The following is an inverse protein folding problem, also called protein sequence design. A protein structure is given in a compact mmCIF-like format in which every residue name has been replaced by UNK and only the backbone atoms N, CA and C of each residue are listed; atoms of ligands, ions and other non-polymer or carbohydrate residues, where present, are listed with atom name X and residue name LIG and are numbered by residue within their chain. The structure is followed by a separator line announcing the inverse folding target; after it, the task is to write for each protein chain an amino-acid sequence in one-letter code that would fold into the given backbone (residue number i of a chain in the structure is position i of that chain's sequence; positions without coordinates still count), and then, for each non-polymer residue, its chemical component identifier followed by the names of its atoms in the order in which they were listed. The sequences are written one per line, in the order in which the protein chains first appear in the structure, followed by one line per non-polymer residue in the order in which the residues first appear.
data_IF_558590233206
#
_entry.id   IF_558590233206
#
_cell.length_a   1.000
_cell.length_b   1.000
_cell.length_c   1.000
_cell.angle_alpha   90.00
_cell.angle_beta   90.00
_cell.angle_gamma   90.00
#
_symmetry.space_group_name_H-M   'P 1'
#
loop_
_entity.id
_entity.type
_entity.pdbx_description
1 polymer ?
#
# COMPACT_ATOMS: atom_id res chain seq x y z
N UNK A 1 11.15 -29.18 60.69
CA UNK A 1 9.70 -29.78 60.48
C UNK A 1 9.35 -29.78 58.67
N UNK A 2 9.54 -30.96 58.07
CA UNK A 2 9.35 -31.25 56.62
C UNK A 2 7.89 -31.97 56.89
N UNK A 3 7.35 -31.56 55.71
CA UNK A 3 5.78 -32.44 55.39
C UNK A 3 6.14 -32.84 53.91
N UNK A 4 6.49 -33.82 53.24
CA UNK A 4 6.08 -33.86 51.95
C UNK A 4 4.93 -34.27 51.86
N UNK A 5 3.93 -33.96 50.78
CA UNK A 5 2.68 -34.58 50.03
C UNK A 5 2.84 -34.56 48.85
N UNK A 6 2.60 -35.82 48.16
CA UNK A 6 2.87 -36.33 46.66
C UNK A 6 1.82 -36.25 45.84
N UNK A 7 2.18 -36.40 44.45
CA UNK A 7 1.37 -36.97 43.54
C UNK A 7 0.31 -36.89 43.30
N UNK A 8 -0.12 -36.22 42.57
CA UNK A 8 -1.50 -36.80 40.91
C UNK A 8 -1.30 -36.12 40.00
N UNK A 9 -0.59 -37.76 39.04
CA UNK A 9 -0.52 -37.47 37.71
C UNK A 9 -2.25 -37.77 37.24
N UNK A 10 -2.74 -37.42 36.59
CA UNK A 10 -4.16 -37.52 36.34
C UNK A 10 -3.81 -38.04 34.41
N UNK A 11 -3.64 -39.43 33.68
CA UNK A 11 -3.86 -39.63 33.11
C UNK A 11 -5.22 -39.90 32.65
N UNK A 12 -5.68 -38.77 31.73
CA UNK A 12 -6.89 -39.17 31.15
C UNK A 12 -6.50 -40.33 29.45
N UNK A 13 -6.63 -40.79 29.79
CA UNK A 13 -6.53 -42.25 28.33
C UNK A 13 -8.37 -42.97 28.54
N UNK A 14 -8.85 -42.25 27.14
CA UNK A 14 -9.96 -42.87 26.74
C UNK A 14 -10.67 -42.42 25.26
N UNK A 15 -11.49 -42.76 24.61
CA UNK A 15 -11.02 -44.48 23.83
C UNK A 15 -10.88 -43.43 22.19
N UNK A 16 -10.23 -45.05 21.89
CA UNK A 16 -11.21 -45.30 20.49
C UNK A 16 -12.42 -45.59 20.13
N UNK A 17 -13.36 -45.04 19.53
CA UNK A 17 -14.14 -45.33 18.82
C UNK A 17 -14.60 -44.86 17.24
N UNK A 18 -14.01 -46.15 16.41
CA UNK A 18 -14.12 -45.32 15.16
C UNK A 18 -15.59 -45.13 14.76
N UNK A 19 -15.44 -44.27 13.94
CA UNK A 19 -16.82 -44.10 12.99
C UNK A 19 -16.33 -43.83 11.80
N UNK A 20 -16.57 -44.92 10.79
CA UNK A 20 -16.45 -45.19 9.37
C UNK A 20 -17.38 -44.40 8.64
N UNK A 21 -17.23 -42.87 8.53
CA UNK A 21 -17.57 -42.18 7.56
C UNK A 21 -17.50 -41.71 6.34
N UNK A 22 -17.77 -42.58 5.08
CA UNK A 22 -17.34 -42.69 3.89
C UNK A 22 -18.01 -41.30 3.71
N UNK A 23 -17.43 -39.85 3.63
CA UNK A 23 -17.71 -38.42 3.12
C UNK A 23 -17.98 -38.55 1.59
N UNK A 24 -19.11 -38.39 0.81
CA UNK A 24 -18.88 -38.54 -0.81
C UNK A 24 -17.88 -37.17 -1.20
N UNK A 25 -16.98 -37.79 -2.12
CA UNK A 25 -16.57 -37.29 -3.06
C UNK A 25 -17.24 -35.85 -3.84
N UNK A 26 -17.08 -34.67 -2.81
CA UNK A 26 -17.36 -33.53 -3.11
C UNK A 26 -16.27 -32.87 -4.65
N UNK A 27 -16.85 -33.34 -5.71
CA UNK A 27 -16.01 -32.87 -6.94
C UNK A 27 -15.91 -31.23 -6.74
N UNK A 28 -15.01 -30.67 -5.80
CA UNK A 28 -14.43 -29.43 -5.77
C UNK A 28 -13.99 -28.88 -7.30
N UNK A 29 -15.21 -28.38 -8.52
CA UNK A 29 -14.87 -27.80 -9.44
C UNK A 29 -14.42 -26.27 -8.62
N UNK A 30 -12.71 -26.69 -9.20
CA UNK A 30 -12.39 -25.33 -9.51
C UNK A 30 -13.43 -24.10 -10.57
N UNK A 31 -13.57 -23.68 -9.59
CA UNK A 31 -14.52 -22.05 -10.46
C UNK A 31 -13.06 -21.50 -10.74
N UNK A 32 -12.42 -21.44 -12.29
CA UNK A 32 -11.62 -20.29 -12.42
C UNK A 32 -12.28 -19.15 -11.91
N UNK A 33 -11.18 -18.14 -10.94
CA UNK A 33 -11.81 -16.89 -11.28
C UNK A 33 -12.69 -16.18 -12.25
N UNK A 34 -13.60 -15.76 -12.29
CA UNK A 34 -14.16 -15.20 -13.30
C UNK A 34 -13.08 -14.07 -13.54
N UNK A 35 -12.86 -14.24 -15.15
CA UNK A 35 -12.23 -13.34 -15.75
C UNK A 35 -12.79 -11.58 -15.51
N UNK A 36 -12.09 -10.67 -14.83
CA UNK A 36 -12.72 -9.55 -14.56
C UNK A 36 -12.83 -8.88 -15.92
N UNK A 37 -13.96 -8.47 -16.33
CA UNK A 37 -14.12 -7.98 -18.13
C UNK A 37 -13.54 -6.56 -18.38
N UNK A 38 -13.28 -6.45 -17.42
CA UNK A 38 -12.90 -4.60 -16.75
C UNK A 38 -11.89 -4.52 -17.15
N UNK A 39 -10.88 -5.36 -17.53
CA UNK A 39 -9.21 -4.79 -17.17
C UNK A 39 -8.97 -4.07 -18.98
N UNK A 40 -8.89 -3.43 -19.09
CA UNK A 40 -8.28 -2.45 -20.28
C UNK A 40 -6.85 -2.87 -20.43
N UNK A 41 -6.43 -3.62 -21.27
CA UNK A 41 -4.91 -4.06 -22.04
C UNK A 41 -4.15 -2.46 -21.95
N UNK A 42 -3.46 -2.84 -21.25
CA UNK A 42 -2.33 -1.50 -20.87
C UNK A 42 -2.12 -1.38 -22.53
N UNK A 43 -1.54 -0.13 -22.97
CA UNK A 43 -1.26 -0.10 -23.96
C UNK A 43 -0.03 -0.58 -24.63
N UNK A 44 0.74 -0.96 -25.62
CA UNK A 44 1.52 -1.87 -25.97
C UNK A 44 3.37 -0.99 -25.50
N UNK A 45 3.92 -1.19 -24.80
CA UNK A 45 5.08 -0.54 -24.32
C UNK A 45 6.24 -0.36 -25.95
N UNK A 46 6.72 0.75 -26.21
CA UNK A 46 7.92 0.87 -26.98
C UNK A 46 9.10 0.49 -26.66
N UNK A 47 9.66 -1.02 -26.95
CA UNK A 47 10.29 -2.02 -27.06
C UNK A 47 11.91 -1.38 -26.53
N UNK A 48 12.26 0.13 -26.76
CA UNK A 48 13.41 0.38 -26.93
C UNK A 48 13.57 1.39 -25.16
N UNK A 49 12.27 1.65 -24.31
CA UNK A 49 12.73 1.52 -23.21
C UNK A 49 13.07 0.78 -21.67
N UNK A 50 13.75 1.55 -21.33
CA UNK A 50 14.22 0.85 -20.40
C UNK A 50 13.70 1.05 -18.99
N UNK A 51 12.52 0.71 -18.88
CA UNK A 51 11.96 1.26 -17.25
C UNK A 51 11.94 -0.70 -17.09
N UNK A 52 12.99 -1.09 -16.55
CA UNK A 52 13.38 -2.25 -15.99
C UNK A 52 12.63 -2.66 -14.87
N UNK A 53 12.05 -1.66 -14.11
CA UNK A 53 11.90 -1.45 -12.78
C UNK A 53 9.74 -1.17 -12.40
N UNK A 54 9.27 -1.99 -11.98
CA UNK A 54 8.34 -2.05 -11.52
C UNK A 54 7.93 -0.89 -10.19
N UNK A 55 6.71 -0.71 -10.49
CA UNK A 55 5.68 -0.07 -9.79
C UNK A 55 6.42 -0.54 -8.09
N UNK A 56 5.72 -1.98 -8.02
CA UNK A 56 6.10 -2.64 -6.64
C UNK A 56 7.49 -3.25 -6.49
N UNK A 57 8.12 -3.06 -7.49
CA UNK A 57 9.88 -3.13 -6.71
C UNK A 57 9.99 -2.25 -6.11
N UNK A 58 9.79 -0.47 -6.77
CA UNK A 58 10.02 0.76 -6.28
C UNK A 58 9.55 0.66 -4.69
N UNK A 59 8.21 0.33 -4.52
CA UNK A 59 7.76 0.55 -3.31
C UNK A 59 8.36 -0.59 -2.09
N UNK A 60 8.64 -1.77 -2.66
CA UNK A 60 9.48 -2.95 -1.95
C UNK A 60 10.71 -1.92 -1.19
N UNK A 61 11.61 -1.60 -2.24
CA UNK A 61 13.00 -0.92 -1.90
C UNK A 61 12.76 0.00 -1.10
N UNK A 62 11.77 0.99 -1.27
CA UNK A 62 11.37 2.21 0.04
C UNK A 62 10.82 1.32 1.28
N UNK A 63 10.02 0.45 1.04
CA UNK A 63 9.56 -0.31 2.72
C UNK A 63 11.20 -0.68 3.21
N UNK A 64 11.92 -1.73 2.32
CA UNK A 64 13.40 -1.87 2.73
C UNK A 64 14.15 -1.03 3.89
N UNK A 65 14.39 0.17 2.56
CA UNK A 65 15.17 1.46 3.35
C UNK A 65 14.55 1.84 4.60
N UNK A 66 13.21 1.96 4.45
CA UNK A 66 12.49 2.32 6.24
C UNK A 66 13.12 1.19 7.25
N UNK A 67 13.08 -0.18 7.09
CA UNK A 67 13.29 -0.88 7.53
C UNK A 67 12.21 -1.31 8.39
N UNK A 68 12.63 -1.95 9.36
CA UNK A 68 11.61 -2.75 10.59
C UNK A 68 10.33 -1.92 11.08
N UNK A 69 10.45 -0.82 11.37
CA UNK A 69 9.34 -0.14 12.07
C UNK A 69 8.03 0.14 11.17
N UNK A 70 7.43 -0.49 10.85
CA UNK A 70 6.33 0.01 9.90
C UNK A 70 5.01 -0.41 10.93
N UNK A 71 5.27 -0.71 11.84
CA UNK A 71 3.58 -0.98 12.84
C UNK A 71 3.00 0.54 12.98
N UNK A 72 2.04 0.55 12.18
CA UNK A 72 0.81 1.58 12.08
C UNK A 72 1.44 2.74 11.07
N UNK A 73 2.55 2.30 10.22
CA UNK A 73 2.66 3.13 9.27
C UNK A 73 2.35 2.67 8.31
N UNK A 74 2.26 4.11 7.07
CA UNK A 74 1.69 3.65 6.03
C UNK A 74 2.37 4.65 4.67
N UNK A 75 2.48 3.70 3.65
CA UNK A 75 3.51 4.40 2.68
C UNK A 75 2.17 5.16 1.73
N UNK A 76 2.25 6.35 1.41
CA UNK A 76 1.13 7.09 0.66
C UNK A 76 1.94 6.36 -0.67
N UNK A 77 1.23 6.57 -1.82
CA UNK A 77 1.67 6.35 -3.05
C UNK A 77 2.55 7.56 -3.54
N UNK A 78 3.47 7.11 -4.41
CA UNK A 78 4.64 7.67 -4.91
C UNK A 78 4.28 9.01 -5.39
N UNK A 79 4.87 10.45 -5.47
CA UNK A 79 4.87 11.34 -6.12
C UNK A 79 6.31 11.69 -7.16
N UNK A 80 6.29 12.88 -7.55
CA UNK A 80 7.43 13.14 -8.90
C UNK A 80 7.98 14.60 -7.79
N UNK A 81 9.18 14.79 -7.86
CA UNK A 81 9.75 15.38 -6.79
C UNK A 81 9.45 16.80 -7.61
N UNK A 82 8.54 16.92 -9.02
CA UNK A 82 8.60 18.11 -9.42
C UNK A 82 7.67 17.48 -10.51
N UNK A 83 6.60 18.20 -10.91
CA UNK A 83 5.43 18.58 -12.09
C UNK A 83 5.80 19.30 -13.00
N UNK A 84 5.63 18.97 -14.34
CA UNK A 84 5.77 17.59 -15.15
C UNK A 84 7.03 17.65 -14.38
N UNK A 85 7.53 16.16 -14.90
CA UNK A 85 8.34 15.37 -14.23
C UNK A 85 9.79 15.80 -14.85
N UNK A 86 10.67 16.43 -14.18
CA UNK A 86 11.74 17.25 -14.50
C UNK A 86 12.85 16.51 -13.93
N UNK A 87 14.19 15.87 -14.06
CA UNK A 87 15.15 15.25 -13.10
C UNK A 87 14.82 13.84 -12.84
N UNK A 88 13.72 13.29 -13.09
CA UNK A 88 12.98 12.24 -12.60
C UNK A 88 12.94 11.81 -11.22
N UNK A 89 13.05 12.58 -10.14
CA UNK A 89 13.32 12.36 -8.87
C UNK A 89 11.77 11.95 -8.19
N UNK A 90 12.11 11.15 -7.42
CA UNK A 90 10.57 10.37 -7.16
C UNK A 90 10.64 10.51 -5.61
N UNK A 91 9.52 10.40 -4.90
CA UNK A 91 9.30 10.68 -3.82
C UNK A 91 7.90 9.70 -3.25
N UNK A 92 8.45 9.27 -1.65
CA UNK A 92 7.44 8.61 -1.05
C UNK A 92 7.07 9.45 0.26
N UNK A 93 6.00 9.55 0.90
CA UNK A 93 5.73 10.08 2.26
C UNK A 93 5.11 8.64 3.13
N UNK A 94 5.62 8.67 4.41
CA UNK A 94 5.02 7.62 5.12
C UNK A 94 4.67 8.49 6.39
N UNK A 95 3.20 8.10 6.54
CA UNK A 95 2.18 8.80 7.22
C UNK A 95 1.95 7.72 8.39
N UNK A 96 1.74 7.89 9.84
CA UNK A 96 1.62 7.26 11.02
C UNK A 96 0.49 7.38 11.17
N UNK A 97 -0.09 5.83 12.19
CA UNK A 97 -1.62 6.01 12.87
C UNK A 97 -1.47 5.48 14.40
N UNK A 98 -1.68 6.15 15.55
CA UNK A 98 -1.78 5.69 16.64
C UNK A 98 -3.11 5.05 17.54
N UNK A 99 -3.19 3.61 17.87
CA UNK A 99 -4.18 4.06 18.50
C UNK A 99 -4.60 4.56 19.64
N UNK A 100 -5.98 5.04 19.71
CA UNK A 100 -6.61 5.85 20.77
C UNK A 100 -6.80 4.86 21.99
N UNK A 101 -6.61 5.29 23.33
CA UNK A 101 -7.06 4.55 24.73
C UNK A 101 -8.72 4.84 24.71
N UNK A 102 -9.81 4.59 23.76
CA UNK A 102 -11.08 4.82 24.15
C UNK A 102 -12.49 3.98 24.51
N UNK A 103 -11.73 2.53 23.76
CA UNK A 103 -12.19 1.36 24.07
C UNK A 103 -13.05 1.10 22.52
N UNK A 104 -13.32 2.10 21.53
CA UNK A 104 -13.39 1.74 19.70
C UNK A 104 -12.16 1.97 19.43
N UNK A 105 -11.96 1.29 18.36
CA UNK A 105 -10.86 1.53 17.77
C UNK A 105 -10.74 2.36 16.57
N UNK A 106 -10.65 3.56 17.46
CA UNK A 106 -10.40 4.80 16.38
C UNK A 106 -8.62 5.01 16.45
N UNK A 107 -7.54 5.64 15.51
CA UNK A 107 -6.52 5.59 15.03
C UNK A 107 -6.16 7.32 15.12
N UNK A 108 -5.49 8.07 16.09
CA UNK A 108 -5.18 9.42 14.96
C UNK A 108 -4.07 8.98 14.39
N UNK A 109 -4.41 9.84 12.98
CA UNK A 109 -3.52 10.40 11.85
C UNK A 109 -2.69 10.97 11.84
N UNK A 110 -0.95 11.22 11.86
CA UNK A 110 -0.32 11.80 12.06
C UNK A 110 -0.03 12.26 10.64
N UNK A 111 0.55 13.26 10.12
CA UNK A 111 1.09 13.49 8.85
C UNK A 111 1.99 12.80 8.63
N UNK A 112 3.37 13.29 7.49
CA UNK A 112 4.44 12.38 7.04
C UNK A 112 5.48 12.94 8.05
N UNK A 113 6.13 11.21 8.86
CA UNK A 113 7.59 11.56 9.79
C UNK A 113 8.47 11.27 8.80
N UNK A 114 8.60 10.60 7.60
CA UNK A 114 9.89 10.38 7.03
C UNK A 114 9.18 10.26 5.43
N UNK A 115 10.50 10.91 4.62
CA UNK A 115 9.86 11.29 3.61
C UNK A 115 11.08 10.08 2.68
N UNK A 116 10.96 9.32 1.73
CA UNK A 116 11.59 8.33 0.83
C UNK A 116 11.99 9.10 -0.48
N UNK A 117 13.13 9.38 -0.70
CA UNK A 117 13.60 10.16 -2.01
C UNK A 117 14.46 9.35 -2.89
N UNK A 118 13.66 8.83 -4.16
CA UNK A 118 15.25 8.68 -5.32
C UNK A 118 15.00 9.27 -6.10
N UNK A 119 16.75 9.75 -6.39
CA UNK A 119 17.08 10.59 -7.52
C UNK A 119 16.73 10.48 -8.50
N UNK A 120 16.52 8.99 -9.21
CA UNK A 120 15.99 8.29 -10.30
C UNK A 120 15.33 7.35 -9.72
N UNK A 121 14.53 6.54 -10.91
CA UNK A 121 13.66 5.51 -10.67
C UNK A 121 15.21 4.10 -10.41
N UNK A 122 16.17 4.00 -10.58
CA UNK A 122 17.20 3.50 -10.58
C UNK A 122 18.26 3.35 -9.47
N UNK A 123 17.83 4.86 -8.88
CA UNK A 123 18.96 5.00 -7.46
C UNK A 123 18.98 4.53 -6.43
N UNK A 124 19.55 4.62 -5.18
CA UNK A 124 19.47 4.16 -4.02
C UNK A 124 18.38 5.18 -3.64
N UNK A 125 17.74 4.59 -2.47
CA UNK A 125 16.72 5.54 -1.78
C UNK A 125 16.93 6.44 -0.80
N UNK A 126 17.09 7.41 -0.28
CA UNK A 126 17.37 8.41 0.86
C UNK A 126 16.58 8.61 1.84
N UNK A 127 16.16 7.73 2.67
CA UNK A 127 15.28 8.42 4.23
C UNK A 127 15.72 9.38 4.48
N UNK A 128 14.54 10.46 4.64
CA UNK A 128 15.02 11.65 5.48
C UNK A 128 13.60 11.70 6.57
N UNK A 129 14.31 12.02 7.90
CA UNK A 129 13.73 12.39 9.23
C UNK A 129 12.69 13.75 8.76
N UNK A 130 10.93 14.00 8.66
CA UNK A 130 10.73 14.79 9.06
C UNK A 130 10.19 15.99 9.95
N UNK A 131 10.65 15.10 11.34
CA UNK A 131 10.46 15.67 12.46
C UNK A 131 8.97 15.34 13.00
N UNK A 132 8.50 16.03 13.63
CA UNK A 132 7.22 15.82 14.67
C UNK A 132 6.22 15.83 13.77
N UNK A 133 5.51 15.11 13.02
CA UNK A 133 4.63 15.70 12.46
C UNK A 133 3.40 15.76 13.22
N UNK A 134 2.32 16.79 12.71
CA UNK A 134 1.23 17.13 13.10
C UNK A 134 0.07 16.41 12.42
N UNK A 135 -0.74 16.20 13.88
CA UNK A 135 -1.87 15.67 13.28
C UNK A 135 -2.90 16.25 12.43
N UNK A 136 -3.37 15.28 11.40
CA UNK A 136 -4.25 15.44 10.42
C UNK A 136 -5.84 15.11 10.55
N UNK A 137 -5.46 14.40 11.41
CA UNK A 137 -7.06 13.92 12.37
C UNK A 137 -7.11 12.47 13.08
N UNK A 138 -8.47 12.47 13.31
CA UNK A 138 -8.96 10.72 13.97
C UNK A 138 -9.41 9.95 12.92
N UNK A 139 -9.46 8.83 12.88
CA UNK A 139 -10.19 8.07 12.30
C UNK A 139 -10.46 6.57 12.44
N UNK A 140 -11.80 6.41 12.45
CA UNK A 140 -12.08 5.07 12.64
C UNK A 140 -11.91 3.87 12.23
N UNK A 141 -11.15 2.88 12.84
CA UNK A 141 -10.41 1.63 12.19
C UNK A 141 -11.92 0.72 10.87
N UNK A 142 -12.87 0.65 11.78
CA UNK A 142 -13.76 -0.16 10.65
C UNK A 142 -13.74 0.60 9.22
N UNK A 143 -14.09 1.53 9.45
CA UNK A 143 -14.42 2.03 7.76
C UNK A 143 -13.27 1.97 7.01
N UNK A 144 -12.13 1.88 7.75
CA UNK A 144 -10.71 2.00 6.74
C UNK A 144 -10.56 0.67 6.37
N UNK A 145 -10.81 -0.63 6.70
CA UNK A 145 -11.22 -1.72 6.31
C UNK A 145 -12.26 -2.49 5.12
N UNK A 146 -12.82 -1.06 5.43
CA UNK A 146 -14.12 -0.97 3.83
C UNK A 146 -14.21 -0.05 2.76
N UNK A 147 -12.95 0.68 2.86
CA UNK A 147 -12.80 1.17 1.74
C UNK A 147 -11.19 1.12 0.81
N UNK A 148 -10.77 -0.16 1.26
CA UNK A 148 -9.72 -0.54 0.13
C UNK A 148 -9.87 -0.40 -1.17
N UNK A 149 -9.28 -0.04 -2.15
CA UNK A 149 -9.58 0.02 -3.54
C UNK A 149 -8.93 -1.15 -3.93
N UNK A 150 -9.59 -1.49 -5.39
CA UNK A 150 -8.54 -2.54 -5.35
C UNK A 150 -7.13 -1.96 -6.09
N UNK A 151 -6.86 -2.58 -5.24
CA UNK A 151 -4.98 -2.17 -4.88
C UNK A 151 -4.14 -1.62 -6.33
N UNK A 152 -4.97 -2.76 -7.18
CA UNK A 152 -4.46 -2.60 -9.05
C UNK A 152 -5.01 -1.51 -9.53
N UNK A 153 -5.86 -0.58 -8.93
CA UNK A 153 -5.73 1.00 -9.54
C UNK A 153 -4.12 2.05 -9.49
N UNK A 154 -3.89 1.90 -7.83
CA UNK A 154 -2.75 3.02 -7.64
C UNK A 154 -1.53 2.04 -8.09
N UNK A 155 -1.48 0.68 -7.96
CA UNK A 155 -0.26 0.11 -8.59
C UNK A 155 0.08 0.52 -9.97
N UNK A 156 -0.77 0.66 -10.87
CA UNK A 156 -1.21 1.10 -12.21
C UNK A 156 -0.94 2.55 -12.66
N UNK A 157 -1.63 3.01 -11.55
CA UNK A 157 -0.91 5.24 -11.61
C UNK A 157 0.51 5.25 -11.33
N UNK A 158 0.80 4.42 -10.73
CA UNK A 158 2.55 4.20 -10.10
C UNK A 158 3.26 4.31 -10.85
N UNK A 159 3.02 2.94 -11.56
CA UNK A 159 3.40 2.38 -12.82
C UNK A 159 3.63 3.22 -14.00
N UNK A 160 2.41 4.01 -14.45
CA UNK A 160 2.28 5.03 -15.80
C UNK A 160 3.00 6.37 -14.66
N UNK A 161 3.45 6.84 -13.87
CA UNK A 161 4.42 7.91 -13.23
C UNK A 161 5.70 7.44 -13.80
N UNK A 162 6.01 5.89 -13.56
CA UNK A 162 7.44 5.42 -13.26
C UNK A 162 7.55 5.46 -15.20
N UNK A 163 6.72 5.04 -16.00
CA UNK A 163 6.76 5.06 -17.17
C UNK A 163 6.93 6.63 -18.01
N UNK A 164 6.17 7.51 -17.19
CA UNK A 164 6.63 8.69 -17.32
C UNK A 164 7.75 9.45 -17.20
N UNK A 165 8.08 9.12 -15.96
CA UNK A 165 9.70 9.79 -15.17
C UNK A 165 10.63 8.93 -16.11
N UNK A 166 10.58 7.99 -16.79
CA UNK A 166 11.22 7.30 -17.65
C UNK A 166 11.91 7.81 -19.39
N UNK A 167 10.55 8.33 -18.92
CA UNK A 167 10.19 8.67 -20.57
C UNK A 167 10.15 7.70 -21.52
N UNK A 168 9.53 6.64 -21.10
CA UNK A 168 8.89 5.22 -21.95
C UNK A 168 7.44 5.47 -22.04
N UNK A 169 6.41 7.28 -21.79
CA UNK A 169 5.15 7.10 -21.70
C UNK A 169 4.95 8.47 -21.64
N UNK A 170 4.01 9.13 -22.82
CA UNK A 170 4.44 10.65 -22.92
C UNK A 170 3.07 11.44 -21.60
N UNK A 171 2.94 12.55 -20.77
CA UNK A 171 1.87 12.98 -20.41
C UNK A 171 0.25 12.42 -20.48
N UNK A 172 0.36 12.77 -21.90
CA UNK A 172 -1.28 12.69 -22.27
C UNK A 172 -1.49 11.00 -22.37
N UNK A 173 -0.51 10.23 -23.08
CA UNK A 173 -1.10 8.40 -22.59
C UNK A 173 -1.02 8.42 -21.12
N UNK A 174 -0.49 8.67 -20.19
CA UNK A 174 -0.36 8.30 -18.97
C UNK A 174 -1.49 8.82 -18.36
N UNK A 175 -2.31 9.82 -18.66
CA UNK A 175 -3.48 10.60 -17.78
C UNK A 175 -4.01 9.52 -17.13
N UNK A 176 -4.82 8.73 -18.14
CA UNK A 176 -5.90 7.60 -17.42
C UNK A 176 -5.46 7.06 -16.79
N UNK A 177 -4.44 6.86 -16.44
CA UNK A 177 -3.89 5.58 -15.62
C UNK A 177 -3.50 6.49 -14.26
N UNK A 178 -3.12 7.63 -14.50
CA UNK A 178 -2.68 8.49 -13.29
C UNK A 178 -3.97 9.13 -12.83
N UNK A 179 -5.27 8.33 -13.02
CA UNK A 179 -6.47 8.96 -12.03
C UNK A 179 -6.37 8.24 -10.99
N UNK A 180 -6.07 6.91 -10.60
CA UNK A 180 -5.52 6.36 -9.72
C UNK A 180 -5.15 6.91 -8.30
N UNK A 181 -4.81 8.37 -8.73
CA UNK A 181 -3.94 8.82 -7.32
C UNK A 181 -4.99 9.69 -7.15
N UNK A 182 -6.49 10.42 -7.77
CA UNK A 182 -7.42 10.65 -7.36
C UNK A 182 -8.43 10.19 -6.73
N UNK A 183 -8.60 8.72 -6.80
CA UNK A 183 -8.85 7.33 -6.54
C UNK A 183 -8.41 6.89 -5.12
N UNK A 184 -7.21 7.16 -4.73
CA UNK A 184 -6.32 7.30 -3.39
C UNK A 184 -6.81 8.47 -2.86
N UNK A 185 -7.43 9.39 -2.81
CA UNK A 185 -6.96 10.55 -2.41
C UNK A 185 -8.53 11.04 -2.10
N UNK A 186 -9.61 10.58 -2.53
CA UNK A 186 -10.84 10.55 -1.81
C UNK A 186 -10.58 9.21 -1.10
N UNK A 187 -10.28 8.20 -1.33
CA UNK A 187 -10.65 7.19 -0.03
C UNK A 187 -9.81 7.76 1.30
N UNK A 188 -8.84 8.24 1.33
CA UNK A 188 -7.72 8.26 2.35
C UNK A 188 -7.88 9.66 2.87
N UNK A 189 -9.06 10.37 2.83
CA UNK A 189 -9.53 11.74 3.12
C UNK A 189 -8.13 13.05 3.74
N UNK A 190 -7.76 12.04 4.89
CA UNK A 190 -7.02 12.44 6.10
C UNK A 190 -5.03 12.68 5.35
N UNK A 191 -4.71 11.90 4.71
CA UNK A 191 -3.39 11.59 4.48
C UNK A 191 -3.61 12.45 2.98
N UNK A 192 -5.08 12.52 2.11
CA UNK A 192 -4.97 13.07 0.36
C UNK A 192 -4.48 14.13 0.66
N UNK A 193 -5.65 15.06 1.65
CA UNK A 193 -5.55 16.74 1.80
C UNK A 193 -4.07 16.85 2.00
N UNK A 194 -3.23 16.07 2.77
CA UNK A 194 -1.57 16.03 3.09
C UNK A 194 -1.08 15.98 1.46
N UNK A 195 -1.30 15.02 0.97
CA UNK A 195 -0.74 14.53 -0.42
C UNK A 195 -0.85 15.39 -1.59
N UNK A 196 -1.96 15.92 -1.81
CA UNK A 196 -2.44 16.55 -2.68
C UNK A 196 -1.64 17.96 -2.06
N UNK A 197 -1.51 18.78 -0.81
CA UNK A 197 -0.83 19.83 -0.83
C UNK A 197 0.72 19.52 -1.53
N UNK A 198 1.26 18.55 -1.56
CA UNK A 198 2.34 17.99 -1.95
C UNK A 198 2.76 17.96 -2.96
N UNK A 199 2.18 17.47 -3.87
CA UNK A 199 2.02 16.72 -5.03
C UNK A 199 0.78 18.34 -6.12
N UNK A 200 0.47 19.33 -5.63
CA UNK A 200 -0.15 20.62 -6.11
C UNK A 200 -0.79 20.65 -7.18
N UNK A 201 0.69 20.70 -8.06
CA UNK A 201 1.15 20.49 -9.24
C UNK A 201 0.27 19.21 -10.22
N UNK A 202 0.66 18.36 -9.72
CA UNK A 202 0.21 16.76 -10.52
C UNK A 202 -1.36 16.95 -10.34
N UNK A 203 -1.96 17.16 -8.98
CA UNK A 203 -3.18 16.65 -8.77
C UNK A 203 -4.22 17.66 -9.69
N UNK A 204 -3.43 19.40 -9.56
CA UNK A 204 -4.03 20.40 -10.68
C UNK A 204 -3.97 19.78 -11.84
N UNK A 205 -3.00 19.24 -12.29
CA UNK A 205 -2.90 18.87 -13.95
C UNK A 205 -3.87 17.85 -13.96
N UNK A 206 -4.00 16.71 -12.91
CA UNK A 206 -5.22 15.87 -13.54
C UNK A 206 -6.32 15.92 -13.28
N UNK A 207 -6.86 17.16 -12.50
CA UNK A 207 -8.08 17.65 -12.65
C UNK A 207 -8.43 18.53 -13.92
N UNK A 208 -7.53 18.76 -14.62
CA UNK A 208 -7.99 19.69 -15.70
C UNK A 208 -7.79 19.25 -17.01
N UNK A 209 -9.05 19.20 -17.19
CA UNK A 209 -9.79 18.62 -18.72
C UNK A 209 -9.15 19.37 -19.47
#
# INVERSE_FOLDING_TARGET
MRVPLSIARVLVTLPLLGCLEKAPKEVVRHQAPAQVKDAHPMAPKDDTCASTRTSLALAEQAREALGQDMLGAEIAPVLPTQWPPKGGGLEYFVYRSEPLPTGIVKSEIRGPTERIHFATPGAKPLVESLGNAAVLGVEETAMRESLNPPQNHVERAEQALLDVVAGCRSLDEARSDLEGYLEWVEQNPLQGRDLERRGDTLFSWLRRR
#
